data_IF_620964881509
#
_entry.id   IF_620964881509
#
_cell.length_a   1.000
_cell.length_b   1.000
_cell.length_c   1.000
_cell.angle_alpha   90.00
_cell.angle_beta   90.00
_cell.angle_gamma   90.00
#
_symmetry.space_group_name_H-M   'P 1'
#
loop_
_entity.id
_entity.type
_entity.pdbx_description
1 polymer ?
#
# COMPACT_ATOMS: atom_id res chain seq x y z
N UNK A 1 -13.41 -12.58 27.60
CA UNK A 1 -11.95 -12.91 28.02
C UNK A 1 -11.21 -13.68 26.64
N UNK A 2 -10.80 -12.90 25.98
CA UNK A 2 -9.40 -11.70 25.90
C UNK A 2 -10.38 -10.69 25.01
N UNK A 3 -10.64 -9.61 25.28
CA UNK A 3 -11.19 -8.60 25.43
C UNK A 3 -10.59 -7.44 26.28
N UNK A 4 -9.47 -7.03 26.53
CA UNK A 4 -8.45 -6.00 26.95
C UNK A 4 -7.10 -6.74 27.69
N UNK A 5 -6.18 -6.03 26.71
CA UNK A 5 -4.91 -4.91 26.61
C UNK A 5 -4.38 -4.94 25.81
N UNK A 6 -4.08 -3.90 25.28
CA UNK A 6 -3.59 -3.32 24.41
C UNK A 6 -4.15 -2.42 24.07
N UNK A 7 -3.33 -0.89 25.02
CA UNK A 7 -3.71 0.54 24.93
C UNK A 7 -2.10 0.59 24.00
N UNK A 8 -2.01 1.26 22.66
CA UNK A 8 -0.64 1.78 22.24
C UNK A 8 -0.21 1.13 21.53
N UNK A 9 -0.33 1.15 19.82
CA UNK A 9 0.17 0.23 19.02
C UNK A 9 -0.70 -0.45 18.10
N UNK A 10 -1.35 -1.14 18.51
CA UNK A 10 -2.67 -1.94 17.83
C UNK A 10 -3.90 -1.73 17.17
N UNK A 11 -3.96 -0.59 16.20
CA UNK A 11 -5.42 -0.62 15.16
C UNK A 11 -5.32 -0.28 13.83
N UNK A 12 -4.04 -1.34 13.08
CA UNK A 12 -4.51 -1.30 11.53
C UNK A 12 -3.83 -2.35 10.91
N UNK A 13 -4.21 -3.83 11.71
CA UNK A 13 -3.83 -5.01 11.53
C UNK A 13 -4.89 -6.12 11.61
N UNK A 14 -6.07 -5.59 11.49
CA UNK A 14 -7.13 -6.23 12.19
C UNK A 14 -7.54 -7.45 11.45
N UNK A 15 -7.59 -7.75 9.97
CA UNK A 15 -8.00 -8.88 9.36
C UNK A 15 -6.66 -9.62 8.40
N UNK A 16 -5.98 -9.81 9.42
CA UNK A 16 -4.69 -10.40 9.18
C UNK A 16 -4.54 -11.72 9.95
N UNK A 17 -3.96 -13.07 9.70
CA UNK A 17 -4.00 -14.18 10.48
C UNK A 17 -2.58 -13.46 10.67
N UNK A 18 -1.68 -13.79 12.30
CA UNK A 18 -0.55 -13.61 12.78
C UNK A 18 0.36 -14.37 11.72
N UNK A 19 0.46 -14.99 11.47
CA UNK A 19 1.32 -15.96 10.10
C UNK A 19 1.72 -15.39 9.40
N UNK A 20 1.02 -14.43 8.21
CA UNK A 20 1.31 -13.70 6.96
C UNK A 20 1.27 -12.22 7.08
N UNK A 21 1.70 -11.54 8.12
CA UNK A 21 2.40 -10.69 8.63
C UNK A 21 3.70 -9.89 8.05
N UNK A 22 4.39 -9.24 7.03
CA UNK A 22 5.29 -9.27 6.89
C UNK A 22 5.66 -7.84 7.38
N UNK A 23 7.07 -7.62 8.07
CA UNK A 23 7.06 -5.39 8.28
C UNK A 23 8.07 -5.28 7.64
N UNK A 24 8.20 -4.36 6.57
CA UNK A 24 9.43 -3.72 5.99
C UNK A 24 9.70 -2.44 6.15
N UNK A 25 10.33 -1.93 6.27
CA UNK A 25 10.89 -0.43 6.25
C UNK A 25 11.68 0.02 7.84
N UNK A 26 12.05 0.65 7.81
CA UNK A 26 12.81 0.88 9.09
C UNK A 26 11.97 0.56 10.28
N UNK A 27 13.09 -0.46 11.11
CA UNK A 27 12.86 -0.69 12.40
C UNK A 27 13.13 0.03 13.67
N UNK A 28 12.43 0.81 14.93
CA UNK A 28 13.32 0.92 16.06
C UNK A 28 13.91 -0.45 17.03
N UNK A 29 14.38 0.07 17.89
CA UNK A 29 14.81 -1.60 18.86
C UNK A 29 13.95 -1.79 19.62
N UNK A 30 12.72 -0.97 19.77
CA UNK A 30 11.65 -1.09 20.27
C UNK A 30 10.68 -2.13 19.56
N UNK A 31 10.53 -1.58 18.19
CA UNK A 31 9.73 -2.87 17.10
C UNK A 31 10.30 -3.95 16.85
N UNK A 32 11.82 -4.24 16.56
CA UNK A 32 12.65 -5.55 16.77
C UNK A 32 12.36 -5.90 18.19
N UNK A 33 12.54 -5.63 19.07
CA UNK A 33 11.77 -6.40 20.37
C UNK A 33 10.41 -6.94 20.06
N UNK A 34 9.63 -5.88 19.83
CA UNK A 34 8.11 -6.62 19.60
C UNK A 34 8.04 -7.70 18.90
N UNK A 35 8.29 -7.61 17.50
CA UNK A 35 8.55 -8.56 16.76
C UNK A 35 8.79 -9.40 16.82
N UNK A 36 10.44 -10.08 17.22
CA UNK A 36 10.87 -10.86 18.25
C UNK A 36 9.93 -11.94 19.35
N UNK A 37 9.50 -10.95 19.87
CA UNK A 37 8.45 -11.34 21.36
C UNK A 37 7.36 -11.73 20.77
N UNK A 38 6.77 -11.39 19.78
CA UNK A 38 5.78 -11.98 18.76
C UNK A 38 5.79 -12.82 17.67
N UNK A 39 6.96 -12.90 17.61
CA UNK A 39 7.55 -14.49 15.96
C UNK A 39 6.61 -13.55 14.97
N UNK A 40 6.75 -11.93 14.78
CA UNK A 40 6.20 -11.88 13.30
C UNK A 40 7.32 -11.70 12.44
N UNK A 41 7.15 -12.31 10.93
CA UNK A 41 8.16 -12.05 10.09
C UNK A 41 8.73 -11.00 9.77
N UNK A 42 9.77 -10.43 9.60
CA UNK A 42 10.87 -9.19 9.27
C UNK A 42 11.47 -9.19 8.27
N UNK A 43 12.26 -8.46 7.52
CA UNK A 43 13.24 -7.99 6.26
C UNK A 43 13.69 -6.65 7.47
N UNK A 44 15.47 -7.13 7.20
CA UNK A 44 15.83 -5.90 7.80
C UNK A 44 16.34 -5.05 6.98
N UNK A 45 16.29 -3.81 6.97
CA UNK A 45 16.83 -2.78 5.78
C UNK A 45 17.90 -2.41 5.63
N UNK A 46 18.63 -2.45 6.66
CA UNK A 46 20.47 -1.55 6.35
C UNK A 46 21.06 -2.83 7.24
N UNK A 47 22.15 -2.58 7.14
CA UNK A 47 23.80 -3.09 7.83
C UNK A 47 23.43 -3.40 9.28
N UNK A 48 23.06 -2.24 9.99
CA UNK A 48 23.40 -1.55 10.92
C UNK A 48 21.64 -2.09 12.23
N UNK A 49 20.98 -2.35 11.05
CA UNK A 49 19.31 -3.86 11.73
C UNK A 49 20.16 -4.76 11.91
N UNK A 50 21.24 -5.32 11.19
CA UNK A 50 21.72 -6.56 11.26
C UNK A 50 22.51 -6.78 12.72
N UNK A 51 23.22 -5.72 12.97
CA UNK A 51 24.38 -6.02 13.87
C UNK A 51 23.35 -5.51 15.32
N UNK A 52 22.01 -4.79 14.74
CA UNK A 52 21.04 -4.77 16.15
C UNK A 52 20.75 -5.82 16.83
N UNK A 53 20.50 -6.69 15.87
CA UNK A 53 19.62 -8.16 15.81
C UNK A 53 20.51 -8.88 16.48
N UNK A 54 21.92 -8.72 15.83
CA UNK A 54 22.68 -10.01 16.71
C UNK A 54 22.84 -9.82 18.01
N UNK A 55 23.00 -8.75 18.56
CA UNK A 55 22.79 -8.14 19.94
C UNK A 55 21.14 -8.75 20.99
N UNK A 56 20.06 -8.46 19.86
CA UNK A 56 19.29 -9.40 20.51
C UNK A 56 18.92 -10.84 20.56
N UNK A 57 18.99 -11.51 19.54
CA UNK A 57 18.94 -12.91 19.48
C UNK A 57 19.93 -13.68 20.00
N UNK A 58 19.46 -14.62 21.48
CA UNK A 58 20.36 -15.27 22.00
C UNK A 58 19.83 -17.33 21.02
N UNK A 59 20.62 -17.63 21.42
CA UNK A 59 21.10 -19.00 20.94
C UNK A 59 20.15 -19.99 21.45
N UNK A 60 19.22 -19.67 22.63
CA UNK A 60 17.84 -20.47 22.90
C UNK A 60 16.43 -20.50 22.74
N UNK A 61 16.47 -19.31 21.74
CA UNK A 61 14.72 -18.62 21.43
C UNK A 61 14.47 -19.33 19.72
N UNK A 62 13.71 -19.93 19.73
CA UNK A 62 13.00 -19.58 18.51
C UNK A 62 12.48 -18.28 17.44
N UNK A 63 13.37 -18.54 16.24
CA UNK A 63 13.43 -16.80 16.01
C UNK A 63 11.99 -16.94 14.67
N UNK A 64 11.23 -16.00 14.47
CA UNK A 64 10.65 -15.66 13.34
C UNK A 64 11.36 -16.09 11.81
N UNK A 65 10.65 -15.71 10.80
CA UNK A 65 11.50 -15.82 9.54
C UNK A 65 12.27 -14.62 9.56
N UNK A 66 13.50 -13.85 9.49
CA UNK A 66 14.00 -12.83 9.09
C UNK A 66 14.88 -13.12 8.07
N UNK A 67 14.64 -12.12 6.87
CA UNK A 67 15.29 -11.62 5.85
C UNK A 67 15.96 -10.35 5.98
N UNK A 68 16.20 -10.10 4.70
CA UNK A 68 17.20 -9.22 4.54
C UNK A 68 16.16 -8.25 3.24
N UNK A 69 16.18 -6.96 3.26
CA UNK A 69 15.88 -6.13 2.04
C UNK A 69 17.27 -5.70 1.35
N UNK A 70 17.16 -6.44 0.07
CA UNK A 70 18.29 -6.11 -1.40
C UNK A 70 17.61 -5.24 -1.93
N UNK A 71 18.22 -4.14 -2.55
CA UNK A 71 18.54 -3.49 -4.09
C UNK A 71 19.09 -3.57 -4.52
N UNK A 72 18.70 -4.30 -5.69
CA UNK A 72 19.83 -4.79 -7.26
C UNK A 72 19.73 -3.85 -7.95
N UNK A 73 19.21 -2.92 -8.05
CA UNK A 73 19.65 -1.40 -8.83
C UNK A 73 19.49 -1.75 -10.18
N UNK A 74 18.57 -2.77 -10.49
CA UNK A 74 18.30 -2.73 -12.26
C UNK A 74 17.61 -1.78 -13.01
N UNK A 75 17.26 -0.96 -12.47
CA UNK A 75 16.41 0.23 -13.07
C UNK A 75 15.30 1.08 -12.31
N UNK A 76 15.39 2.57 -12.66
CA UNK A 76 13.87 3.29 -12.31
C UNK A 76 12.76 3.14 -12.72
N UNK A 77 11.66 3.03 -12.45
CA UNK A 77 10.26 2.57 -12.73
C UNK A 77 10.06 4.46 -13.34
N UNK A 78 8.89 4.53 -14.12
CA UNK A 78 8.84 6.27 -14.59
C UNK A 78 8.42 6.87 -13.86
N UNK A 79 8.27 7.05 -12.43
CA UNK A 79 8.36 8.03 -11.68
C UNK A 79 9.67 7.45 -10.49
N UNK A 80 10.35 8.33 -10.49
CA UNK A 80 11.36 7.81 -9.70
C UNK A 80 10.97 8.05 -8.26
N UNK A 81 10.01 9.01 -7.68
CA UNK A 81 9.89 8.92 -6.44
C UNK A 81 9.05 7.72 -5.68
N UNK A 82 8.28 6.63 -6.70
CA UNK A 82 8.00 5.29 -6.25
C UNK A 82 9.08 4.08 -6.45
N UNK A 83 10.34 4.54 -7.49
CA UNK A 83 10.95 3.69 -7.51
C UNK A 83 11.92 3.34 -6.16
N UNK A 84 11.84 1.90 -5.97
CA UNK A 84 12.37 1.37 -4.65
C UNK A 84 14.02 0.88 -4.88
N UNK A 85 14.41 0.38 -6.16
CA UNK A 85 15.43 -0.07 -6.60
C UNK A 85 16.49 0.58 -7.42
N UNK A 86 16.51 2.05 -6.99
CA UNK A 86 17.63 2.90 -7.20
C UNK A 86 19.05 3.35 -6.71
N UNK A 87 19.84 3.58 -7.16
CA UNK A 87 20.85 4.12 -6.64
C UNK A 87 21.06 5.16 -5.55
N UNK A 88 19.61 5.96 -5.45
CA UNK A 88 19.54 6.66 -4.40
C UNK A 88 17.99 6.05 -3.27
N UNK A 89 17.78 4.47 -3.60
CA UNK A 89 16.72 4.71 -2.71
C UNK A 89 17.38 4.55 -1.56
N UNK A 90 16.40 4.64 -0.51
CA UNK A 90 16.80 5.01 1.45
C UNK A 90 16.17 3.59 1.79
N UNK A 91 15.90 2.14 0.71
CA UNK A 91 15.28 1.02 1.39
C UNK A 91 16.07 -0.30 0.49
N UNK A 92 16.86 -1.14 1.50
CA UNK A 92 17.20 -2.20 1.66
C UNK A 92 18.82 -1.93 1.54
N UNK A 93 19.29 -2.77 0.88
CA UNK A 93 20.55 -2.58 0.95
C UNK A 93 21.39 -2.52 -0.19
N UNK A 94 21.66 -1.70 -1.60
CA UNK A 94 22.23 -1.38 -2.63
C UNK A 94 23.68 -2.86 -2.97
N UNK A 95 23.29 -3.75 -3.86
CA UNK A 95 24.02 -4.50 -4.73
C UNK A 95 25.62 -3.46 -5.04
N UNK A 96 25.46 -2.59 -5.81
CA UNK A 96 26.82 -1.75 -5.63
C UNK A 96 27.17 -1.07 -4.63
N UNK A 97 27.97 -0.81 -4.55
CA UNK A 97 29.19 -1.42 -3.65
C UNK A 97 29.05 -2.48 -2.65
N UNK A 98 27.90 -2.67 -1.81
CA UNK A 98 28.19 -3.48 -0.83
C UNK A 98 27.49 -4.95 -0.98
N UNK A 99 27.81 -5.29 -2.07
CA UNK A 99 26.93 -7.30 -2.35
C UNK A 99 28.23 -8.34 -1.93
N UNK A 100 29.44 -8.16 -2.05
CA UNK A 100 30.58 -9.09 -1.29
C UNK A 100 30.06 -9.32 0.07
N UNK A 101 29.99 -7.59 0.92
CA UNK A 101 29.90 -7.44 2.37
C UNK A 101 28.28 -8.03 2.63
N UNK A 102 27.34 -7.98 1.95
CA UNK A 102 26.27 -8.61 2.22
C UNK A 102 26.27 -10.16 1.88
N UNK A 103 26.87 -10.43 0.88
CA UNK A 103 27.23 -12.06 1.25
C UNK A 103 27.89 -12.59 2.51
N UNK A 104 28.69 -11.84 2.57
CA UNK A 104 30.00 -12.46 3.71
C UNK A 104 28.54 -12.10 5.55
N UNK A 105 27.80 -11.63 5.37
CA UNK A 105 27.10 -10.81 6.54
C UNK A 105 25.80 -11.96 6.65
N UNK A 106 25.77 -12.00 5.91
CA UNK A 106 24.58 -13.59 5.54
C UNK A 106 24.79 -14.63 5.63
N UNK A 107 25.94 -14.93 4.74
CA UNK A 107 26.50 -16.33 5.68
C UNK A 107 27.43 -16.77 6.65
N UNK A 108 27.23 -15.53 7.39
CA UNK A 108 27.75 -15.65 8.61
C UNK A 108 26.96 -15.75 9.93
N UNK A 109 25.34 -15.30 9.25
CA UNK A 109 23.90 -15.29 10.40
C UNK A 109 23.32 -16.20 9.66
N UNK A 110 23.02 -17.51 9.78
CA UNK A 110 22.00 -18.80 9.29
C UNK A 110 20.81 -18.18 10.06
N UNK A 111 20.28 -17.43 10.97
CA UNK A 111 19.21 -17.27 11.38
C UNK A 111 18.11 -15.74 10.29
N UNK A 112 19.74 -15.58 8.89
CA UNK A 112 19.08 -14.81 7.87
C UNK A 112 18.60 -16.07 7.20
N UNK A 113 17.21 -15.84 6.71
CA UNK A 113 17.15 -17.22 6.06
C UNK A 113 16.01 -16.51 4.59
N UNK A 114 15.48 -15.56 4.99
CA UNK A 114 14.88 -14.96 3.72
C UNK A 114 15.75 -13.49 2.80
N UNK A 115 15.02 -13.43 1.36
CA UNK A 115 15.97 -12.13 0.39
C UNK A 115 14.33 -11.86 0.54
N UNK A 116 14.63 -10.60 0.39
CA UNK A 116 13.13 -9.57 0.10
C UNK A 116 14.04 -8.42 -1.12
N UNK A 117 12.65 -8.29 -2.20
CA UNK A 117 13.19 -7.54 -3.50
C UNK A 117 11.87 -6.99 -3.60
N UNK A 118 11.76 -5.35 -3.74
CA UNK A 118 10.94 -4.79 -3.53
C UNK A 118 11.17 -3.52 -4.61
N UNK A 119 10.93 -3.97 -6.20
CA UNK A 119 10.93 -2.77 -7.31
C UNK A 119 10.41 -1.51 -7.48
N UNK A 120 9.64 -1.26 -6.63
CA UNK A 120 8.61 -0.21 -6.41
C UNK A 120 6.75 -0.30 -6.92
N UNK A 121 6.49 0.95 -6.58
CA UNK A 121 5.07 0.75 -6.44
C UNK A 121 4.32 2.09 -7.58
N UNK A 122 3.40 1.33 -8.74
CA UNK A 122 2.30 1.85 -9.25
C UNK A 122 3.16 2.52 -11.12
N UNK A 123 4.47 2.52 -11.07
CA UNK A 123 5.29 2.78 -11.94
C UNK A 123 6.38 1.83 -12.68
N UNK A 124 6.21 0.85 -11.70
CA UNK A 124 7.33 -0.09 -12.59
C UNK A 124 6.67 -1.53 -13.32
N UNK A 125 7.55 -1.24 -14.80
CA UNK A 125 6.99 -2.29 -15.78
C UNK A 125 7.02 -3.76 -15.23
N UNK A 126 6.34 -4.78 -15.22
CA UNK A 126 6.62 -6.28 -14.99
C UNK A 126 8.11 -6.45 -15.57
N UNK A 127 8.46 -6.54 -16.50
CA UNK A 127 10.05 -6.21 -17.25
C UNK A 127 10.87 -6.05 -15.75
N UNK A 128 10.77 -4.46 -15.19
CA UNK A 128 11.75 -4.21 -14.22
C UNK A 128 11.90 -5.11 -12.66
N UNK A 129 10.52 -5.38 -12.71
CA UNK A 129 10.18 -6.34 -11.55
C UNK A 129 10.73 -7.63 -11.57
N UNK A 130 10.54 -8.37 -12.35
CA UNK A 130 11.22 -9.85 -12.77
C UNK A 130 12.86 -9.75 -12.75
N UNK A 131 13.35 -8.48 -13.88
CA UNK A 131 14.72 -8.40 -13.66
C UNK A 131 15.17 -8.22 -12.06
N UNK A 132 14.38 -7.47 -11.48
CA UNK A 132 14.71 -7.38 -9.96
C UNK A 132 14.72 -8.41 -9.21
N UNK A 133 13.40 -9.46 -9.34
CA UNK A 133 13.75 -10.85 -8.45
C UNK A 133 14.56 -11.73 -9.13
N UNK A 134 14.81 -11.37 -10.20
CA UNK A 134 15.50 -12.61 -10.93
C UNK A 134 17.40 -12.37 -10.01
N UNK A 135 17.18 -11.02 -10.12
CA UNK A 135 18.93 -10.66 -9.03
C UNK A 135 18.88 -10.94 -7.73
N UNK A 136 17.49 -11.39 -6.93
CA UNK A 136 17.51 -11.90 -5.80
C UNK A 136 17.51 -13.17 -5.40
N UNK A 137 16.87 -13.74 -6.96
CA UNK A 137 17.14 -15.35 -6.78
C UNK A 137 18.35 -15.86 -7.27
N UNK A 138 19.07 -14.87 -7.80
CA UNK A 138 20.30 -15.11 -8.38
C UNK A 138 21.19 -15.32 -6.81
N UNK A 139 21.17 -14.22 -6.21
CA UNK A 139 22.06 -13.49 -5.30
C UNK A 139 21.27 -15.23 -3.62
N UNK A 140 20.24 -15.09 -4.12
CA UNK A 140 19.99 -16.37 -2.91
C UNK A 140 20.37 -17.74 -3.26
N UNK A 141 20.67 -18.10 -4.95
CA UNK A 141 21.43 -18.85 -4.73
C UNK A 141 22.71 -19.24 -5.09
N UNK A 142 23.60 -18.11 -4.67
CA UNK A 142 25.03 -17.52 -4.37
C UNK A 142 25.16 -18.04 -2.66
N UNK A 143 24.63 -17.62 -2.03
CA UNK A 143 24.36 -17.58 -1.03
C UNK A 143 24.48 -19.55 -0.65
N UNK A 144 23.53 -19.64 -1.15
CA UNK A 144 23.16 -21.18 -0.74
C UNK A 144 23.80 -22.35 -1.46
N UNK A 145 25.11 -22.19 -2.59
CA UNK A 145 26.13 -22.81 -2.62
C UNK A 145 27.41 -22.79 -2.18
N UNK A 146 27.44 -21.24 -1.50
CA UNK A 146 28.83 -20.71 -0.88
C UNK A 146 28.55 -21.69 0.71
N UNK A 147 27.38 -21.86 1.36
CA UNK A 147 26.98 -22.80 2.48
C UNK A 147 27.21 -24.70 2.35
N UNK A 148 26.94 -24.23 0.93
CA UNK A 148 26.63 -26.14 0.63
C UNK A 148 25.53 -26.37 1.07
N UNK A 149 24.19 -25.67 1.78
CA UNK A 149 22.71 -25.91 2.30
C UNK A 149 21.99 -24.88 1.60
N UNK A 150 20.72 -25.38 2.42
CA UNK A 150 19.78 -24.66 1.79
C UNK A 150 19.58 -23.08 2.92
N UNK A 151 20.10 -22.34 3.04
CA UNK A 151 19.89 -21.37 3.95
C UNK A 151 19.12 -20.22 4.29
N UNK A 152 18.76 -20.04 2.32
CA UNK A 152 17.97 -19.28 1.97
C UNK A 152 16.76 -20.06 1.99
N UNK A 153 15.30 -19.52 2.73
CA UNK A 153 14.50 -21.32 2.30
C UNK A 153 13.15 -20.05 1.75
N UNK A 154 13.34 -18.87 1.68
CA UNK A 154 12.38 -18.31 1.23
C UNK A 154 12.94 -16.93 0.35
N UNK A 155 12.09 -16.25 -0.69
CA UNK A 155 12.25 -15.21 -1.68
C UNK A 155 10.59 -14.05 -1.38
N UNK A 156 11.20 -13.05 -1.11
CA UNK A 156 9.73 -12.02 -0.76
C UNK A 156 10.10 -11.33 -2.37
N UNK A 157 8.87 -11.33 -3.14
CA UNK A 157 9.12 -10.96 -4.38
C UNK A 157 8.73 -10.00 -4.33
N UNK A 158 8.11 -8.78 -2.73
CA UNK A 158 7.28 -7.76 -2.69
C UNK A 158 6.07 -7.39 -3.71
N UNK A 159 5.31 -6.46 -3.33
CA UNK A 159 4.44 -6.16 -4.13
C UNK A 159 4.60 -5.00 -5.68
N UNK A 160 3.95 -4.61 -5.97
CA UNK A 160 4.16 -3.54 -7.23
C UNK A 160 4.05 -3.84 -8.41
N UNK A 161 2.39 -4.76 -8.51
CA UNK A 161 1.68 -5.00 -9.78
C UNK A 161 0.80 -3.46 -9.89
N UNK A 162 1.01 -3.05 -11.31
CA UNK A 162 0.81 -1.94 -11.89
C UNK A 162 -1.01 -1.89 -11.69
N UNK A 163 -1.58 -0.89 -11.27
CA UNK A 163 -3.48 -0.83 -11.17
C UNK A 163 -3.48 0.43 -12.47
N UNK A 164 -4.28 0.07 -13.43
CA UNK A 164 -5.22 1.14 -14.06
C UNK A 164 -6.07 2.03 -13.34
N UNK A 165 -6.01 3.41 -13.38
CA UNK A 165 -6.68 4.07 -12.25
C UNK A 165 -7.82 5.04 -12.90
N UNK A 166 -7.28 4.71 -14.43
CA UNK A 166 -8.24 5.64 -16.06
C UNK A 166 -9.87 4.76 -16.19
N UNK A 167 -9.44 3.00 -16.26
CA UNK A 167 -10.61 2.77 -16.60
C UNK A 167 -10.78 1.57 -15.40
N UNK A 168 -11.88 0.67 -16.16
CA UNK A 168 -12.47 -0.90 -15.01
C UNK A 168 -11.32 -2.01 -15.47
N UNK A 169 -10.08 -2.07 -16.23
CA UNK A 169 -9.36 -2.57 -15.83
C UNK A 169 -8.72 -3.26 -14.95
N UNK A 170 -8.64 -4.81 -14.21
CA UNK A 170 -7.64 -5.37 -13.03
C UNK A 170 -6.10 -5.42 -13.78
N UNK A 171 -5.50 -5.97 -12.16
CA UNK A 171 -4.61 -5.88 -12.55
C UNK A 171 -4.11 -7.62 -13.21
N UNK A 172 -3.33 -7.52 -14.54
CA UNK A 172 -3.62 -8.84 -14.86
C UNK A 172 -1.85 -9.67 -13.94
N UNK A 173 -2.48 -10.50 -12.82
CA UNK A 173 -1.55 -11.22 -12.32
C UNK A 173 -1.19 -12.65 -12.94
N UNK A 174 -1.88 -12.78 -14.29
CA UNK A 174 -1.43 -14.16 -14.77
C UNK A 174 -0.26 -13.87 -15.62
N UNK A 175 -0.38 -12.75 -16.61
CA UNK A 175 0.67 -12.22 -17.47
C UNK A 175 2.22 -12.14 -16.22
N UNK A 176 2.16 -11.55 -15.07
CA UNK A 176 2.94 -11.16 -14.00
C UNK A 176 3.54 -12.49 -13.67
N UNK A 177 2.56 -13.82 -13.34
CA UNK A 177 3.30 -14.85 -13.45
C UNK A 177 3.71 -15.98 -13.98
N UNK A 178 3.62 -15.40 -14.98
CA UNK A 178 3.58 -16.46 -16.83
C UNK A 178 5.45 -15.98 -16.83
N UNK A 179 5.38 -14.69 -16.83
CA UNK A 179 6.75 -13.94 -16.89
C UNK A 179 7.41 -14.43 -16.02
N UNK A 180 7.56 -14.37 -14.79
CA UNK A 180 8.10 -15.16 -13.68
C UNK A 180 8.54 -16.48 -13.53
N UNK A 181 7.68 -17.29 -14.63
CA UNK A 181 8.52 -18.90 -14.73
C UNK A 181 8.56 -18.80 -15.87
N UNK A 182 8.97 -18.19 -17.04
CA UNK A 182 10.17 -18.02 -18.16
C UNK A 182 11.26 -17.86 -17.79
N UNK A 183 11.53 -16.39 -17.25
CA UNK A 183 12.34 -15.82 -16.53
C UNK A 183 13.44 -15.87 -15.42
N UNK A 184 12.66 -16.50 -14.72
CA UNK A 184 13.07 -17.25 -13.49
C UNK A 184 12.52 -18.73 -13.09
N UNK A 185 12.79 -19.51 -13.83
CA UNK A 185 11.64 -20.79 -14.00
C UNK A 185 12.69 -21.88 -12.79
N UNK A 186 13.64 -21.20 -11.96
CA UNK A 186 14.26 -22.07 -10.77
C UNK A 186 13.77 -21.20 -9.41
N UNK A 187 12.50 -20.06 -9.61
CA UNK A 187 12.37 -19.60 -8.38
C UNK A 187 10.72 -20.28 -8.05
N UNK A 188 10.70 -21.32 -9.07
CA UNK A 188 8.93 -22.30 -9.26
C UNK A 188 9.82 -23.71 -8.78
N UNK A 189 11.09 -23.83 -8.65
CA UNK A 189 11.74 -25.33 -8.48
C UNK A 189 10.80 -25.91 -7.02
N UNK A 190 10.66 -25.50 -6.15
CA UNK A 190 9.82 -25.87 -4.94
C UNK A 190 11.27 -25.92 -4.14
N UNK A 191 12.31 -25.31 -4.37
CA UNK A 191 13.40 -24.96 -3.18
C UNK A 191 12.92 -24.04 -2.07
N UNK A 192 11.81 -23.00 -2.98
CA UNK A 192 11.65 -21.84 -1.96
C UNK A 192 10.23 -21.84 -1.88
N UNK A 193 9.65 -20.95 -0.31
CA UNK A 193 8.96 -20.59 -0.36
C UNK A 193 8.55 -19.48 -0.95
N UNK A 194 7.87 -18.58 -1.80
CA UNK A 194 7.79 -17.42 -2.85
C UNK A 194 6.63 -16.59 -1.45
N UNK A 195 6.95 -15.10 -1.23
CA UNK A 195 5.67 -14.59 -0.73
C UNK A 195 6.23 -12.72 -1.70
N UNK A 196 5.00 -12.51 -1.26
CA UNK A 196 4.56 -11.56 -1.95
C UNK A 196 3.37 -10.26 -1.27
N UNK A 197 3.57 -9.09 -1.51
CA UNK A 197 3.15 -7.84 -0.98
C UNK A 197 2.06 -7.44 -1.65
N UNK A 198 1.24 -7.87 -2.44
CA UNK A 198 0.93 -6.89 -3.07
C UNK A 198 -0.36 -6.37 -2.66
N UNK A 199 -0.77 -4.62 -2.13
CA UNK A 199 -1.33 -4.40 -1.86
C UNK A 199 -2.63 -3.37 -2.39
N UNK A 200 -1.79 -2.45 -3.36
CA UNK A 200 -2.56 -1.08 -4.14
C UNK A 200 -3.36 -2.53 -5.13
N UNK A 201 -2.99 -3.12 -6.33
CA UNK A 201 -3.37 -4.28 -6.84
C UNK A 201 -4.45 -5.41 -6.30
N UNK A 202 -4.52 -5.38 -5.14
CA UNK A 202 -5.52 -6.41 -4.86
C UNK A 202 -6.88 -5.24 -3.90
N UNK A 203 -6.76 -3.80 -3.88
CA UNK A 203 -7.87 -3.59 -2.82
C UNK A 203 -7.76 -2.12 -3.97
N UNK A 204 -7.44 -1.47 -4.51
CA UNK A 204 -7.78 -0.42 -4.95
C UNK A 204 -8.99 -0.13 -5.84
N UNK A 205 -9.28 -1.08 -6.60
CA UNK A 205 -10.97 -1.25 -7.18
C UNK A 205 -12.13 -1.94 -6.07
N UNK A 206 -11.75 -2.14 -5.16
CA UNK A 206 -12.70 -2.26 -4.19
C UNK A 206 -13.43 -1.97 -3.19
N UNK A 207 -13.62 -0.69 -3.33
CA UNK A 207 -13.56 0.70 -2.31
C UNK A 207 -14.01 2.06 -3.57
N UNK A 208 -15.09 2.49 -3.29
CA UNK A 208 -15.31 3.85 -3.80
C UNK A 208 -15.35 5.20 -2.56
N UNK A 209 -15.89 6.51 -2.62
CA UNK A 209 -16.02 7.19 -1.61
C UNK A 209 -16.72 8.18 -2.19
N UNK A 210 -17.93 8.06 -1.60
CA UNK A 210 -18.99 9.03 -1.78
C UNK A 210 -18.97 9.94 -0.88
N UNK A 211 -19.62 11.38 -1.70
CA UNK A 211 -20.00 12.01 -0.73
C UNK A 211 -20.55 13.18 -1.23
N UNK A 212 -21.50 13.58 -0.99
CA UNK A 212 -22.85 14.84 -0.89
C UNK A 212 -21.96 15.98 -1.81
N UNK A 213 -22.58 16.59 -2.35
CA UNK A 213 -22.20 18.14 -2.99
C UNK A 213 -23.18 18.99 -1.99
N UNK A 214 -22.14 19.55 -1.27
CA UNK A 214 -23.26 20.91 -0.09
C UNK A 214 -23.43 22.04 -1.15
N UNK A 215 -22.39 22.31 -1.82
CA UNK A 215 -22.46 23.86 -2.10
C UNK A 215 -21.76 23.62 -3.62
N UNK A 216 -22.37 24.47 -4.41
CA UNK A 216 -21.56 25.04 -6.09
C UNK A 216 -22.04 26.19 -5.66
N UNK A 217 -20.44 26.64 -6.46
CA UNK A 217 -20.12 27.96 -6.68
C UNK A 217 -19.51 28.26 -7.71
N UNK A 218 -19.92 29.65 -8.42
CA UNK A 218 -19.32 30.15 -9.69
C UNK A 218 -17.93 31.53 -9.05
N UNK A 219 -16.61 31.04 -9.28
CA UNK A 219 -15.63 32.39 -8.92
C UNK A 219 -15.16 32.39 -10.26
N UNK A 220 -15.26 33.61 -10.92
CA UNK A 220 -14.84 33.75 -12.26
C UNK A 220 -15.14 32.78 -13.37
N UNK A 221 -14.59 32.02 -14.07
CA UNK A 221 -14.94 31.31 -15.05
C UNK A 221 -14.90 29.90 -14.63
N UNK A 222 -14.51 29.42 -13.65
CA UNK A 222 -14.43 28.26 -12.51
C UNK A 222 -15.61 27.74 -12.07
N UNK A 223 -16.53 26.81 -12.34
CA UNK A 223 -17.45 26.67 -11.53
C UNK A 223 -16.77 25.29 -10.18
N UNK A 224 -17.13 25.40 -9.30
CA UNK A 224 -16.28 24.85 -7.71
C UNK A 224 -17.66 23.94 -7.07
N UNK A 225 -17.67 22.69 -7.34
CA UNK A 225 -18.86 21.85 -6.15
C UNK A 225 -17.48 21.39 -4.92
N UNK A 226 -18.45 21.66 -3.59
CA UNK A 226 -17.82 21.71 -2.34
C UNK A 226 -18.45 20.30 -1.81
N UNK A 227 -17.65 19.34 -1.75
CA UNK A 227 -17.96 17.81 -0.88
C UNK A 227 -16.98 17.87 0.73
N UNK A 228 -17.66 16.56 1.46
CA UNK A 228 -17.17 16.54 2.50
C UNK A 228 -16.07 16.23 3.05
N UNK A 229 -15.38 15.20 2.27
CA UNK A 229 -13.98 15.06 1.92
C UNK A 229 -12.88 15.05 1.26
N UNK A 230 -11.51 15.60 1.09
CA UNK A 230 -10.67 16.30 0.48
C UNK A 230 -9.31 15.10 0.49
N UNK A 231 -8.08 16.20 0.35
CA UNK A 231 -6.79 15.68 0.66
C UNK A 231 -6.89 15.37 2.45
N UNK A 232 -7.49 14.92 3.38
CA UNK A 232 -8.31 14.32 4.44
C UNK A 232 -8.16 12.90 4.09
N UNK A 233 -8.21 12.60 2.98
CA UNK A 233 -8.41 11.04 2.84
C UNK A 233 -7.66 11.06 1.31
N UNK A 234 -7.91 11.74 0.69
CA UNK A 234 -7.18 11.55 -0.95
C UNK A 234 -6.14 12.53 -1.22
N UNK A 235 -5.26 12.37 0.18
CA UNK A 235 -3.73 13.46 0.16
C UNK A 235 -2.81 13.33 -1.06
N UNK A 236 -2.57 11.76 -1.62
CA UNK A 236 -1.79 11.31 -2.52
C UNK A 236 -2.34 12.15 -4.46
N UNK A 237 -3.79 11.39 -4.36
CA UNK A 237 -4.31 12.00 -4.88
C UNK A 237 -4.41 13.59 -5.58
N UNK A 238 -4.82 14.24 -4.06
CA UNK A 238 -4.53 15.77 -4.76
C UNK A 238 -3.39 16.76 -4.48
N UNK A 239 -2.35 15.78 -3.87
CA UNK A 239 -1.12 16.28 -3.88
C UNK A 239 0.19 15.83 -5.08
N UNK A 240 -0.83 14.33 -5.73
CA UNK A 240 0.22 13.78 -6.95
C UNK A 240 -1.10 13.93 -7.65
N UNK A 241 -1.88 14.24 -8.71
CA UNK A 241 -2.86 14.01 -9.69
C UNK A 241 -2.60 13.73 -10.56
N UNK A 242 -1.20 13.59 -11.34
CA UNK A 242 -0.85 13.08 -12.48
C UNK A 242 -0.55 11.40 -12.42
N UNK A 243 -0.32 11.04 -11.13
CA UNK A 243 0.55 10.04 -10.24
C UNK A 243 -0.64 8.76 -9.71
N UNK A 244 -2.12 10.04 -8.96
CA UNK A 244 -2.76 9.19 -8.47
C UNK A 244 -3.86 9.85 -8.99
N UNK A 245 -4.58 9.84 -10.24
CA UNK A 245 -5.45 9.78 -11.28
C UNK A 245 -6.94 9.63 -10.35
N UNK A 246 -7.86 10.14 -9.82
CA UNK A 246 -9.46 9.76 -9.59
C UNK A 246 -10.31 9.84 -11.12
N UNK A 247 -11.01 8.71 -10.63
CA UNK A 247 -12.46 8.45 -11.52
C UNK A 247 -13.47 9.13 -10.63
N UNK A 248 -14.10 10.11 -11.66
CA UNK A 248 -14.70 10.68 -10.70
C UNK A 248 -16.57 10.32 -11.89
N UNK A 249 -17.71 10.21 -10.52
CA UNK A 249 -19.13 9.77 -11.41
C UNK A 249 -19.83 10.61 -10.69
N UNK A 250 -20.73 11.47 -11.02
CA UNK A 250 -21.76 12.46 -10.50
C UNK A 250 -23.01 11.80 -10.50
N UNK A 251 -24.07 11.35 -9.31
CA UNK A 251 -25.23 10.95 -9.47
C UNK A 251 -26.13 11.96 -8.87
N UNK A 252 -27.61 12.12 -9.26
CA UNK A 252 -28.53 13.18 -8.31
C UNK A 252 -28.90 12.80 -7.17
N UNK A 253 -29.62 13.23 -6.53
CA UNK A 253 -30.16 13.02 -5.16
C UNK A 253 -30.98 11.33 -5.06
N UNK A 254 -31.52 11.03 -6.20
CA UNK A 254 -32.22 10.06 -6.07
C UNK A 254 -30.60 8.73 -6.05
N UNK A 255 -29.78 8.93 -6.54
CA UNK A 255 -28.53 8.09 -6.74
C UNK A 255 -28.58 7.63 -8.40
N UNK A 256 -29.53 8.40 -9.38
CA UNK A 256 -29.71 8.12 -10.65
C UNK A 256 -28.37 8.56 -11.57
N UNK A 257 -27.16 7.97 -12.32
CA UNK A 257 -25.92 8.48 -12.54
C UNK A 257 -26.34 9.44 -13.71
N UNK A 258 -25.85 10.73 -13.68
CA UNK A 258 -25.94 11.57 -14.91
C UNK A 258 -24.74 11.45 -15.70
N UNK A 259 -24.98 11.88 -17.27
CA UNK A 259 -24.12 11.85 -18.03
C UNK A 259 -24.02 12.92 -19.18
N UNK A 260 -25.22 13.24 -19.29
CA UNK A 260 -25.49 14.80 -20.42
C UNK A 260 -25.39 15.82 -19.82
N UNK A 261 -25.52 16.72 -20.31
CA UNK A 261 -24.63 18.03 -20.34
C UNK A 261 -23.65 18.69 -19.61
N UNK A 262 -22.46 18.15 -20.33
CA UNK A 262 -20.98 18.54 -19.59
C UNK A 262 -20.79 20.18 -19.30
N UNK A 263 -19.77 20.02 -18.45
CA UNK A 263 -19.23 21.48 -17.46
C UNK A 263 -18.20 21.39 -17.22
N UNK A 264 -16.96 22.29 -17.15
CA UNK A 264 -15.88 21.96 -16.74
C UNK A 264 -16.49 22.36 -14.95
N UNK A 265 -15.88 21.59 -13.90
CA UNK A 265 -15.61 21.92 -12.80
C UNK A 265 -14.40 21.94 -12.07
N UNK A 266 -14.47 22.28 -10.94
CA UNK A 266 -13.13 21.52 -9.89
C UNK A 266 -14.08 21.34 -8.88
N UNK A 267 -13.61 19.75 -8.13
CA UNK A 267 -14.15 19.21 -7.00
C UNK A 267 -13.50 20.08 -5.58
N UNK A 268 -13.78 20.65 -4.59
CA UNK A 268 -13.13 21.23 -3.45
C UNK A 268 -13.79 20.05 -2.58
N UNK A 269 -12.51 19.39 -1.35
CA UNK A 269 -13.07 19.41 -0.43
C UNK A 269 -13.13 20.46 0.90
N UNK A 270 -13.53 20.06 2.07
CA UNK A 270 -13.76 20.85 3.16
C UNK A 270 -12.63 21.48 4.06
N UNK A 271 -11.08 21.81 3.84
CA UNK A 271 -9.82 22.02 4.41
C UNK A 271 -9.78 23.45 4.05
N UNK A 272 -9.31 23.89 4.50
CA UNK A 272 -8.98 25.45 4.36
C UNK A 272 -7.32 26.52 3.91
N UNK A 273 -7.13 25.26 2.86
CA UNK A 273 -6.16 25.81 2.08
C UNK A 273 -6.55 25.55 0.79
N UNK A 274 -6.14 26.11 -0.53
CA UNK A 274 -6.83 26.66 -2.00
C UNK A 274 -6.43 25.26 -2.30
N UNK A 275 -5.35 24.24 -2.02
CA UNK A 275 -5.30 23.22 -2.53
C UNK A 275 -5.91 22.12 -2.77
N UNK A 276 -7.09 22.28 -1.82
CA UNK A 276 -7.74 21.13 -1.36
C UNK A 276 -8.65 20.70 -2.30
N UNK A 277 -7.97 20.52 -3.27
CA UNK A 277 -8.58 19.88 -5.44
C UNK A 277 -8.66 19.04 -5.02
N UNK A 278 -9.61 17.70 -5.49
CA UNK A 278 -9.99 16.43 -5.56
C UNK A 278 -9.45 16.10 -7.19
N UNK A 279 -10.61 17.19 -7.49
CA UNK A 279 -10.52 17.57 -9.24
C UNK A 279 -10.11 19.01 -9.99
N UNK A 280 -9.56 18.92 -10.86
CA UNK A 280 -8.88 20.23 -11.40
C UNK A 280 -9.40 20.48 -12.80
N UNK A 281 -10.38 21.22 -13.42
CA UNK A 281 -10.79 21.73 -14.81
C UNK A 281 -11.51 20.01 -15.25
N UNK A 282 -11.90 19.49 -14.60
CA UNK A 282 -12.79 18.30 -14.87
C UNK A 282 -13.64 18.28 -15.69
N UNK A 283 -14.30 18.34 -16.79
CA UNK A 283 -15.26 17.81 -17.73
C UNK A 283 -16.59 16.57 -16.91
N UNK A 284 -17.63 17.68 -16.35
CA UNK A 284 -18.85 16.65 -15.44
C UNK A 284 -20.07 17.20 -16.05
N UNK A 285 -20.80 16.28 -15.94
CA UNK A 285 -22.24 16.19 -15.86
C UNK A 285 -22.27 17.57 -14.82
N UNK A 286 -23.28 18.48 -15.30
CA UNK A 286 -24.19 19.56 -14.68
C UNK A 286 -23.98 18.99 -12.96
N UNK A 287 -23.67 19.90 -12.25
CA UNK A 287 -23.50 19.17 -10.27
C UNK A 287 -24.57 20.46 -9.94
N UNK A 288 -25.34 20.10 -9.26
CA UNK A 288 -26.63 20.83 -8.02
C UNK A 288 -26.60 20.71 -6.94
N UNK A 289 -26.30 21.32 -5.32
CA UNK A 289 -26.20 21.18 -4.18
C UNK A 289 -27.13 19.68 -4.02
N UNK A 290 -27.20 18.78 -3.08
CA UNK A 290 -27.95 17.64 -3.09
C UNK A 290 -27.05 16.33 -4.05
N UNK A 291 -26.51 16.67 -5.08
CA UNK A 291 -26.20 15.76 -5.91
C UNK A 291 -25.16 14.90 -5.29
N UNK A 292 -24.47 13.88 -5.57
CA UNK A 292 -23.21 12.88 -5.16
C UNK A 292 -22.29 12.72 -5.97
N UNK A 293 -21.40 13.29 -5.56
CA UNK A 293 -19.82 12.41 -5.83
C UNK A 293 -19.42 11.37 -5.77
N UNK A 294 -19.50 10.53 -6.61
CA UNK A 294 -18.23 9.05 -6.36
C UNK A 294 -17.33 9.19 -6.51
N UNK A 295 -16.22 8.88 -6.11
CA UNK A 295 -14.87 8.60 -6.55
C UNK A 295 -14.40 7.54 -6.21
N UNK A 296 -14.38 6.92 -7.55
CA UNK A 296 -13.72 5.53 -7.72
C UNK A 296 -12.11 4.94 -7.27
N UNK A 297 -12.11 4.07 -6.92
CA UNK A 297 -10.60 2.88 -6.80
C UNK A 297 -10.13 3.70 -5.97
N UNK A 298 -10.67 3.99 -4.62
CA UNK A 298 -9.81 4.22 -3.59
C UNK A 298 -10.20 3.79 -2.50
N UNK A 299 -9.83 2.15 -2.39
CA UNK A 299 -9.72 1.01 -1.95
C UNK A 299 -8.32 0.87 -0.98
N UNK A 300 -7.13 1.59 -1.77
CA UNK A 300 -6.25 1.98 -1.93
C UNK A 300 -5.45 2.87 -0.80
N UNK A 301 -4.42 3.06 -0.28
CA UNK A 301 -3.90 4.71 0.04
C UNK A 301 -5.11 5.94 0.02
N UNK A 302 -6.19 5.32 0.94
CA UNK A 302 -6.94 6.65 1.16
C UNK A 302 -7.06 6.47 2.22
N UNK A 303 -8.12 5.71 3.48
CA UNK A 303 -8.61 5.49 4.39
C UNK A 303 -7.32 4.97 5.47
N UNK A 304 -6.35 4.55 4.85
CA UNK A 304 -4.83 4.44 5.38
C UNK A 304 -4.06 4.91 5.96
N UNK A 305 -4.51 6.47 5.34
CA UNK A 305 -3.27 7.56 5.39
C UNK A 305 -4.34 8.86 5.68
N UNK A 306 -5.60 8.66 5.98
CA UNK A 306 -6.29 9.65 6.58
C UNK A 306 -5.73 10.67 7.87
N UNK A 307 -6.02 12.25 7.41
CA UNK A 307 -5.69 13.04 8.72
C UNK A 307 -6.79 13.74 9.23
N UNK A 308 -6.17 14.60 10.21
CA UNK A 308 -7.19 15.11 11.24
C UNK A 308 -6.91 16.59 11.19
N UNK A 309 -6.56 16.95 9.50
CA UNK A 309 -6.75 18.46 9.60
C UNK A 309 -8.23 19.09 9.39
N UNK A 310 -8.07 20.59 9.94
CA UNK A 310 -9.62 20.59 10.30
C UNK A 310 -10.64 20.11 11.35
N UNK A 311 -10.05 19.57 12.02
CA UNK A 311 -10.82 17.84 12.71
C UNK A 311 -12.17 17.88 11.98
N UNK A 312 -12.30 17.56 10.91
CA UNK A 312 -13.10 16.85 10.02
C UNK A 312 -12.86 15.41 10.13
N UNK A 313 -14.14 14.54 10.48
CA UNK A 313 -14.18 12.99 10.80
C UNK A 313 -13.99 12.29 9.57
N UNK A 314 -13.41 11.00 9.67
CA UNK A 314 -13.11 9.98 8.99
C UNK A 314 -14.63 9.84 8.22
N UNK A 315 -15.04 9.46 6.68
CA UNK A 315 -16.11 8.89 6.24
C UNK A 315 -16.61 7.80 6.99
N UNK A 316 -17.82 7.57 7.18
CA UNK A 316 -17.76 5.84 7.60
C UNK A 316 -17.63 4.83 6.59
N UNK A 317 -17.38 3.75 6.97
CA UNK A 317 -16.83 2.99 5.63
C UNK A 317 -17.82 1.65 5.89
N UNK A 318 -18.43 1.09 5.04
CA UNK A 318 -19.19 0.07 4.80
C UNK A 318 -19.07 -0.94 4.22
N UNK A 319 -18.72 -2.26 4.64
CA UNK A 319 -18.76 -3.29 3.49
C UNK A 319 -20.06 -3.70 2.65
N UNK A 320 -19.67 -4.46 1.29
CA UNK A 320 -21.14 -4.27 1.05
C UNK A 320 -21.06 -5.88 -0.07
N UNK A 321 -22.04 -6.75 -0.11
CA UNK A 321 -21.37 -8.37 -0.65
C UNK A 321 -23.02 -8.28 -1.46
N UNK A 322 -22.69 -8.73 -2.90
CA UNK A 322 -23.90 -9.37 -3.53
C UNK A 322 -24.18 -10.49 -3.01
N UNK A 323 -24.99 -11.45 -2.50
CA UNK A 323 -25.31 -12.42 -2.26
C UNK A 323 -25.27 -13.55 -3.73
N UNK A 324 -25.37 -13.00 -4.40
CA UNK A 324 -24.97 -13.55 -5.94
C UNK A 324 -24.66 -12.70 -7.07
N UNK A 325 -23.62 -13.17 -8.13
CA UNK A 325 -23.23 -12.08 -8.53
C UNK A 325 -24.19 -11.43 -9.58
N UNK A 326 -25.69 -11.85 -9.68
CA UNK A 326 -26.72 -11.07 -10.67
C UNK A 326 -28.08 -10.19 -10.01
N UNK A 327 -27.82 -10.52 -8.08
CA UNK A 327 -28.88 -9.67 -7.60
C UNK A 327 -28.51 -8.55 -6.84
N UNK A 328 -28.33 -7.22 -7.13
CA UNK A 328 -28.09 -6.07 -7.32
C UNK A 328 -29.37 -5.35 -6.39
N UNK A 329 -29.99 -6.28 -5.82
CA UNK A 329 -31.06 -5.57 -4.65
C UNK A 329 -31.28 -6.18 -3.32
N UNK A 330 -30.24 -7.48 -3.35
CA UNK A 330 -30.01 -7.54 -1.94
C UNK A 330 -28.38 -7.15 -1.53
N UNK A 331 -28.13 -5.89 -1.52
CA UNK A 331 -26.81 -5.37 -1.23
C UNK A 331 -26.76 -4.97 0.64
N UNK A 332 -26.28 -6.09 1.69
CA UNK A 332 -26.04 -5.95 2.70
C UNK A 332 -25.17 -5.26 3.22
N UNK A 333 -25.15 -4.04 3.78
CA UNK A 333 -24.28 -3.32 4.05
C UNK A 333 -23.95 -3.79 5.58
N UNK A 334 -22.27 -3.96 5.73
CA UNK A 334 -21.58 -4.24 7.51
C UNK A 334 -20.91 -2.87 7.57
N UNK A 335 -21.41 -1.83 8.21
CA UNK A 335 -20.46 -1.26 9.23
C UNK A 335 -18.94 -1.86 9.40
N UNK A 336 -17.89 -1.28 8.47
CA UNK A 336 -16.62 -1.32 9.02
C UNK A 336 -15.65 -0.90 9.40
N UNK A 337 -15.98 0.50 9.79
CA UNK A 337 -15.56 1.32 10.58
C UNK A 337 -16.27 2.42 10.99
N UNK A 338 -16.70 2.83 12.54
CA UNK A 338 -17.47 4.10 12.82
C UNK A 338 -16.09 4.84 13.35
N UNK A 339 -16.12 5.82 12.65
CA UNK A 339 -14.76 6.90 13.55
C UNK A 339 -15.31 7.42 14.95
N UNK A 340 -14.58 7.52 16.41
CA UNK A 340 -14.65 8.39 17.39
C UNK A 340 -13.58 9.61 17.46
N UNK A 341 -13.12 10.06 16.40
CA UNK A 341 -11.96 10.96 16.09
C UNK A 341 -12.33 12.06 17.15
N UNK A 342 -13.80 12.99 16.88
CA UNK A 342 -14.35 14.12 17.30
C UNK A 342 -13.85 14.10 19.22
N UNK A 343 -15.02 12.69 19.33
CA UNK A 343 -14.39 12.49 21.04
C UNK A 343 -13.15 12.20 21.81
N UNK A 344 -12.06 11.28 20.73
CA UNK A 344 -10.94 11.35 20.48
C UNK A 344 -9.89 12.71 21.06
N UNK A 345 -10.06 13.63 20.05
CA UNK A 345 -9.59 14.74 20.16
C UNK A 345 -9.83 15.57 21.35
N UNK A 346 -11.22 15.77 21.78
CA UNK A 346 -12.16 16.24 22.79
C UNK A 346 -11.35 15.49 24.04
N UNK A 347 -11.15 14.38 23.97
CA UNK A 347 -10.05 14.04 25.31
C UNK A 347 -8.54 14.19 25.20
N UNK A 348 -7.75 14.41 24.54
CA UNK A 348 -7.02 14.65 23.91
C UNK A 348 -6.11 16.18 24.89
N UNK A 349 -7.22 16.91 24.72
CA UNK A 349 -7.08 18.84 24.97
C UNK A 349 -7.29 18.21 27.03
N UNK A 350 -7.46 17.60 27.19
CA UNK A 350 -7.83 17.65 29.03
C UNK A 350 -7.20 16.14 29.66
N UNK A 351 -6.00 16.00 30.05
CA UNK A 351 -5.00 15.26 30.37
C UNK A 351 -3.42 15.95 31.09
#
# INVERSE_FOLDING_TARGET
KLLLCCRRVRRFLCVMYKENIFWDGFKSRSDLKFLLKHKIPMNMDCLQEIEIMKSMISSSESLPLIGIRVNPQVGAGCVAALSTATKHSQFGVAFDPNRQQLLDVICENDWIRMIHVHAGSQSCSYDVAVAAIKAAYDFAETINERRGFQQISTIDIGGGAIVDKTSDKIPDFKSYVNQLETEVPGLFSGKYTIVTEMGTSLVAKSAFLVSRVEYTKQVGDRRIAKIHQGSNVLMRSVYLPDIWPLRIQISDHEGTRKTKLKHTYDIAGPLCFSGDLIARNLELPSIVPGDFVSILDVGAASASIYNLHNSINPPHAFGFRYPDDDDKDSLVFHPWFEPKAREVMLNCFWR
#
